data_IF_255444662433
#
_entry.id   IF_255444662433
#
_cell.length_a   1.000
_cell.length_b   1.000
_cell.length_c   1.000
_cell.angle_alpha   90.00
_cell.angle_beta   90.00
_cell.angle_gamma   90.00
#
_symmetry.space_group_name_H-M   'P 1'
#
loop_
_entity.id
_entity.type
_entity.pdbx_description
1 polymer ?
#
# COMPACT_ATOMS: atom_id res chain seq x y z
N UNK A 1 7.13 -13.04 -0.09
CA UNK A 1 8.05 -12.34 -0.30
C UNK A 1 8.72 -12.91 -0.94
N UNK A 2 9.40 -12.10 -2.19
CA UNK A 2 9.79 -12.55 -3.35
C UNK A 2 11.22 -11.63 -3.49
N UNK A 3 12.35 -12.80 -3.95
CA UNK A 3 13.32 -11.86 -4.15
C UNK A 3 13.96 -11.91 -5.74
N UNK A 4 14.34 -10.58 -6.09
CA UNK A 4 15.28 -10.80 -7.81
C UNK A 4 15.81 -11.33 -7.52
N UNK A 5 16.55 -12.36 -8.94
CA UNK A 5 17.39 -12.86 -9.25
C UNK A 5 18.77 -11.99 -9.14
N UNK A 6 18.49 -10.50 -9.69
CA UNK A 6 19.31 -9.55 -9.39
C UNK A 6 18.60 -8.25 -9.14
N UNK A 7 18.77 -7.39 -8.37
CA UNK A 7 18.39 -6.08 -7.70
C UNK A 7 18.11 -5.00 -9.51
N UNK A 8 17.30 -4.96 -9.10
CA UNK A 8 16.93 -3.89 -10.50
C UNK A 8 17.02 -2.30 -9.79
N UNK A 9 17.64 -1.65 -10.60
CA UNK A 9 17.84 -0.33 -10.52
C UNK A 9 16.74 0.66 -10.91
N UNK A 10 16.02 1.45 -10.38
CA UNK A 10 15.00 2.37 -11.09
C UNK A 10 15.34 4.14 -10.04
N UNK A 11 16.48 4.47 -11.16
CA UNK A 11 16.65 6.21 -11.08
C UNK A 11 17.50 6.20 -9.87
N UNK A 12 17.59 6.12 -8.53
CA UNK A 12 18.16 6.50 -7.12
C UNK A 12 17.91 4.81 -6.65
N UNK A 13 16.79 4.30 -6.82
CA UNK A 13 16.56 3.53 -5.59
C UNK A 13 17.04 1.79 -6.46
N UNK A 14 17.05 0.82 -5.55
CA UNK A 14 17.54 -0.31 -5.87
C UNK A 14 16.37 -1.18 -5.46
N UNK A 15 15.18 -1.73 -6.19
CA UNK A 15 14.58 -2.91 -5.78
C UNK A 15 14.95 -4.79 -6.07
N UNK A 16 15.27 -5.08 -4.53
CA UNK A 16 15.74 -6.09 -3.95
C UNK A 16 14.60 -7.05 -4.22
N UNK A 17 13.50 -6.81 -4.35
CA UNK A 17 12.01 -8.01 -4.32
C UNK A 17 10.61 -6.97 -4.71
N UNK A 18 9.83 -8.48 -4.12
CA UNK A 18 8.34 -7.71 -4.71
C UNK A 18 7.80 -8.34 -3.36
N UNK A 19 6.71 -7.46 -2.44
CA UNK A 19 5.89 -8.08 -1.36
C UNK A 19 4.67 -8.34 -1.47
N UNK A 20 3.86 -9.35 -1.07
CA UNK A 20 2.48 -9.30 -2.00
C UNK A 20 2.10 -10.13 -0.08
N UNK A 21 1.08 -9.40 0.17
CA UNK A 21 0.52 -10.32 0.85
C UNK A 21 -1.22 -9.90 0.90
N UNK A 22 -2.64 -10.82 0.87
CA UNK A 22 -3.61 -10.54 0.78
C UNK A 22 -4.55 -11.40 1.82
N UNK A 23 -5.52 -10.80 2.66
CA UNK A 23 -5.80 -10.78 3.83
C UNK A 23 -7.28 -10.97 3.81
N UNK A 24 -8.37 -11.70 4.28
CA UNK A 24 -9.47 -11.71 4.43
C UNK A 24 -10.03 -11.92 5.82
N UNK A 25 -10.49 -11.21 6.51
CA UNK A 25 -10.91 -11.28 7.75
C UNK A 25 -12.65 -11.37 7.50
N UNK A 26 -13.46 -12.30 8.70
CA UNK A 26 -14.72 -12.44 8.55
C UNK A 26 -15.00 -12.29 7.38
N UNK A 27 -16.66 -11.54 6.86
CA UNK A 27 -17.41 -11.90 5.87
C UNK A 27 -16.93 -10.78 4.39
N UNK A 28 -16.51 -9.33 4.89
CA UNK A 28 -16.22 -8.16 4.48
C UNK A 28 -15.03 -7.57 4.60
N UNK A 29 -14.62 -8.11 5.68
CA UNK A 29 -13.17 -7.38 5.79
C UNK A 29 -11.22 -7.64 4.93
N UNK A 30 -11.21 -7.16 3.84
CA UNK A 30 -10.17 -7.68 3.03
C UNK A 30 -8.76 -6.36 3.28
N UNK A 31 -7.69 -7.09 3.33
CA UNK A 31 -6.58 -6.43 3.22
C UNK A 31 -5.62 -7.10 1.96
N UNK A 32 -5.30 -6.21 1.08
CA UNK A 32 -4.38 -6.12 0.25
C UNK A 32 -2.88 -5.53 0.55
N UNK A 33 -1.74 -5.93 0.49
CA UNK A 33 -0.60 -5.11 0.56
C UNK A 33 0.12 -6.06 -0.83
N UNK A 34 1.32 -4.82 -1.43
CA UNK A 34 1.31 -4.93 -2.66
C UNK A 34 3.09 -3.67 -2.94
N UNK A 35 3.93 -4.28 -3.17
CA UNK A 35 5.18 -3.46 -3.59
C UNK A 35 6.48 -4.22 -3.48
N UNK A 36 7.53 -2.99 -3.60
CA UNK A 36 8.90 -3.49 -3.81
C UNK A 36 9.51 -3.10 -2.34
N UNK A 37 10.79 -3.88 -1.98
CA UNK A 37 11.52 -3.71 -1.10
C UNK A 37 12.69 -3.52 -1.92
N UNK A 38 13.18 -2.18 -1.09
CA UNK A 38 14.33 -1.51 -1.18
C UNK A 38 15.88 -2.11 -0.47
N UNK A 39 16.77 -1.47 -0.96
CA UNK A 39 18.05 -1.73 0.00
C UNK A 39 18.05 -0.46 0.64
N UNK A 40 18.03 0.72 0.10
CA UNK A 40 18.05 2.21 0.90
C UNK A 40 16.97 2.03 2.26
N UNK A 41 17.31 3.18 3.31
CA UNK A 41 16.81 3.33 3.67
C UNK A 41 15.53 3.92 3.78
N UNK A 42 14.46 3.99 4.52
CA UNK A 42 13.08 5.04 4.66
C UNK A 42 13.17 6.40 3.94
N UNK A 43 14.54 7.09 4.91
CA UNK A 43 14.74 8.30 4.45
C UNK A 43 15.60 8.47 3.43
N UNK A 44 16.07 7.91 2.75
CA UNK A 44 16.66 7.66 1.19
C UNK A 44 15.81 7.66 0.00
N UNK A 45 14.73 7.17 0.70
CA UNK A 45 13.55 6.70 -0.12
C UNK A 45 12.47 8.09 -0.82
N UNK A 46 12.90 8.46 0.81
CA UNK A 46 11.70 9.85 0.61
C UNK A 46 12.42 10.94 0.10
N UNK A 47 14.17 10.92 0.49
CA UNK A 47 14.65 12.13 -0.56
C UNK A 47 14.83 11.97 -1.94
N UNK A 48 14.17 10.52 -2.55
CA UNK A 48 14.20 10.38 -3.97
C UNK A 48 13.12 10.60 -4.27
N UNK A 49 11.96 10.24 -3.48
CA UNK A 49 10.73 10.59 -4.23
C UNK A 49 10.32 11.64 -3.62
N UNK A 50 10.89 12.87 -3.82
CA UNK A 50 10.14 14.22 -3.14
C UNK A 50 9.03 14.92 -3.60
N UNK A 51 8.29 14.54 -4.76
CA UNK A 51 7.17 14.77 -5.09
C UNK A 51 6.15 13.73 -4.14
N UNK A 52 6.14 13.37 -3.62
CA UNK A 52 5.57 12.43 -2.60
C UNK A 52 5.32 13.36 -1.27
N UNK A 53 4.04 13.58 -1.09
CA UNK A 53 3.90 14.17 0.19
C UNK A 53 3.93 13.34 1.44
N UNK A 54 4.51 12.73 1.98
CA UNK A 54 4.83 12.25 3.34
C UNK A 54 4.57 12.44 4.38
N UNK A 55 4.05 12.16 5.38
CA UNK A 55 3.25 11.73 6.39
C UNK A 55 3.87 11.13 7.15
N UNK A 56 4.83 11.01 8.50
CA UNK A 56 5.15 10.15 9.19
C UNK A 56 4.02 9.79 10.29
N UNK A 57 4.17 8.31 10.33
CA UNK A 57 2.76 7.52 10.89
C UNK A 57 3.41 6.36 11.80
N UNK A 58 3.62 6.39 13.40
CA UNK A 58 4.66 5.35 13.56
C UNK A 58 5.69 4.75 13.51
N UNK A 59 5.97 3.85 13.62
CA UNK A 59 7.40 3.73 13.00
C UNK A 59 7.59 3.82 11.51
N UNK A 60 6.90 4.09 10.81
CA UNK A 60 6.70 4.73 9.09
C UNK A 60 6.41 5.86 8.72
N UNK A 61 6.18 5.78 7.15
CA UNK A 61 5.34 7.27 6.60
C UNK A 61 4.02 6.44 5.55
N UNK A 62 2.95 7.34 5.59
CA UNK A 62 2.20 7.12 4.23
C UNK A 62 1.83 8.16 3.52
N UNK A 63 1.43 8.10 2.38
CA UNK A 63 1.08 9.13 1.79
C UNK A 63 -0.01 8.89 0.82
N UNK A 64 -0.60 9.90 -0.35
CA UNK A 64 -1.92 9.71 -1.13
C UNK A 64 -2.71 8.71 -0.37
N UNK A 65 -3.58 8.96 1.02
CA UNK A 65 -4.72 8.75 1.72
C UNK A 65 -5.84 8.47 0.78
N UNK A 66 -6.15 7.63 0.30
CA UNK A 66 -7.77 8.11 -0.05
C UNK A 66 -9.15 7.28 0.31
N UNK A 67 -10.12 7.21 0.29
CA UNK A 67 -11.37 6.63 0.69
C UNK A 67 -12.31 6.54 0.33
N UNK A 68 -13.48 5.31 -0.33
CA UNK A 68 -14.29 5.00 -0.51
C UNK A 68 -15.10 4.79 0.23
N UNK A 69 -16.68 5.43 0.58
CA UNK A 69 -17.57 5.31 1.51
C UNK A 69 -18.72 4.74 0.78
N UNK A 70 -19.70 4.29 1.71
CA UNK A 70 -20.95 3.69 1.07
C UNK A 70 -21.65 4.87 -0.19
N UNK A 71 -21.81 4.83 -1.34
CA UNK A 71 -22.67 5.34 -2.26
C UNK A 71 -21.51 6.75 -3.09
N UNK A 72 -20.39 6.79 -2.56
CA UNK A 72 -19.58 7.36 -3.69
C UNK A 72 -19.22 6.65 -4.43
N UNK A 73 -18.38 7.85 -5.39
CA UNK A 73 -18.70 7.02 -6.96
C UNK A 73 -17.89 7.24 -7.41
N UNK A 74 -17.07 7.82 -6.25
CA UNK A 74 -15.43 8.07 -6.98
C UNK A 74 -14.41 8.09 -5.98
N UNK A 75 -12.97 7.75 -5.85
CA UNK A 75 -12.22 7.95 -4.42
C UNK A 75 -12.40 9.30 -3.98
N UNK A 76 -12.10 9.73 -2.98
CA UNK A 76 -12.03 10.94 -2.23
C UNK A 76 -10.69 11.00 -1.21
N UNK A 77 -10.32 12.27 -1.19
CA UNK A 77 -8.97 11.86 -0.43
C UNK A 77 -9.63 11.50 1.37
N UNK A 78 -8.41 11.23 1.91
CA UNK A 78 -8.47 10.71 3.33
C UNK A 78 -7.24 11.09 4.06
N UNK A 79 -7.55 12.80 4.20
CA UNK A 79 -6.34 13.49 5.33
C UNK A 79 -6.25 12.41 7.05
N UNK A 80 -7.14 11.61 7.06
CA UNK A 80 -6.88 11.46 8.43
C UNK A 80 -6.64 9.70 8.56
N UNK A 81 -6.12 9.12 6.86
CA UNK A 81 -5.47 7.77 7.01
C UNK A 81 -4.15 8.04 8.11
N UNK A 82 -3.97 6.95 9.12
CA UNK A 82 -3.28 6.69 10.33
C UNK A 82 -3.01 4.79 10.22
N UNK A 83 -1.90 4.72 10.64
CA UNK A 83 -1.74 2.57 11.01
C UNK A 83 -2.76 2.46 11.60
N UNK A 84 -2.67 1.44 12.30
CA UNK A 84 -3.57 0.72 13.25
C UNK A 84 -4.73 0.74 13.59
N UNK A 85 -5.45 1.68 12.41
CA UNK A 85 -7.37 1.95 12.56
C UNK A 85 -7.60 1.35 11.88
N UNK A 86 -8.89 0.39 12.03
CA UNK A 86 -9.87 -0.33 10.90
C UNK A 86 -10.29 0.71 10.30
N UNK A 87 -10.07 0.59 9.25
CA UNK A 87 -11.40 1.18 8.08
C UNK A 87 -12.68 1.10 8.56
N UNK A 88 -13.84 2.26 8.38
CA UNK A 88 -15.15 2.44 8.98
C UNK A 88 -15.71 1.48 8.26
N UNK A 89 -16.41 0.89 8.69
CA UNK A 89 -17.41 -0.39 8.09
C UNK A 89 -18.46 0.00 7.02
N UNK A 90 -18.11 -0.59 6.45
CA UNK A 90 -18.70 -0.38 4.79
C UNK A 90 -17.93 0.76 3.69
N UNK A 91 -16.78 1.39 3.82
CA UNK A 91 -15.88 1.44 3.60
C UNK A 91 -14.55 1.32 3.02
N UNK A 92 -14.04 1.31 2.34
CA UNK A 92 -12.34 1.12 1.34
C UNK A 92 -11.72 2.28 1.38
N UNK A 93 -10.28 1.83 2.03
CA UNK A 93 -9.24 2.85 2.30
C UNK A 93 -8.30 2.09 0.90
N UNK A 94 -7.64 3.45 0.74
CA UNK A 94 -5.92 3.22 -0.05
C UNK A 94 -4.92 3.67 0.53
N UNK A 95 -3.65 3.53 0.82
CA UNK A 95 -2.73 4.46 1.07
C UNK A 95 -1.27 3.91 0.41
N UNK A 96 -0.71 4.63 0.36
CA UNK A 96 0.84 4.33 0.30
C UNK A 96 1.69 4.05 1.36
N UNK A 97 2.31 3.23 1.86
CA UNK A 97 3.15 3.34 3.40
C UNK A 97 4.49 2.78 2.53
N UNK A 98 5.19 3.13 3.48
CA UNK A 98 7.14 3.11 3.48
C UNK A 98 7.31 2.68 5.03
N UNK A 99 7.58 1.42 5.40
CA UNK A 99 7.82 0.98 6.13
C UNK A 99 9.35 0.35 6.40
N UNK A 100 9.85 0.14 7.52
CA UNK A 100 11.12 -0.85 7.51
C UNK A 100 10.56 -1.56 8.74
N UNK A 101 10.79 -2.89 7.86
CA UNK A 101 10.36 -4.30 8.63
C UNK A 101 11.17 -5.36 8.31
N UNK A 102 11.80 -5.62 9.34
CA UNK A 102 12.73 -6.91 9.73
C UNK A 102 13.94 -6.31 9.02
N UNK A 103 14.47 -4.99 9.22
CA UNK A 103 15.46 -4.80 8.31
C UNK A 103 15.81 -4.40 6.78
N UNK A 104 14.51 -4.24 6.54
CA UNK A 104 14.40 -3.79 4.98
C UNK A 104 13.43 -3.09 5.25
N UNK A 105 13.62 -1.56 3.85
CA UNK A 105 12.62 -1.08 3.63
C UNK A 105 11.19 -1.34 2.95
N UNK A 106 10.31 -1.27 3.10
CA UNK A 106 9.38 -1.46 1.95
C UNK A 106 8.37 -0.41 1.18
N UNK A 107 8.30 -0.20 0.60
CA UNK A 107 7.05 0.40 -0.20
C UNK A 107 6.35 -0.19 -0.81
N UNK A 108 5.45 0.05 -0.29
CA UNK A 108 4.04 -0.71 -0.25
C UNK A 108 2.62 0.18 -0.80
N UNK A 109 1.93 0.13 -1.86
CA UNK A 109 0.61 0.06 -2.20
C UNK A 109 -0.37 -0.79 -1.16
N UNK A 110 -1.53 -0.11 -0.19
CA UNK A 110 -2.14 -0.49 0.65
C UNK A 110 -3.74 -0.72 -0.11
N UNK A 111 -4.50 -1.39 -0.02
CA UNK A 111 -6.04 -1.06 0.12
C UNK A 111 -6.77 -2.07 1.34
N UNK A 112 -7.53 -1.69 1.87
CA UNK A 112 -8.03 -2.29 2.97
C UNK A 112 -9.86 -2.07 3.59
N UNK A 113 -10.28 -2.72 3.95
CA UNK A 113 -12.10 -2.48 4.67
C UNK A 113 -12.93 -3.20 3.60
N UNK A 114 -13.92 -2.54 3.09
CA UNK A 114 -15.15 -3.79 2.47
C UNK A 114 -14.99 -3.26 1.48
N UNK A 115 -13.78 -4.41 0.79
CA UNK A 115 -13.42 -4.08 -0.58
C UNK A 115 -13.71 -5.04 -1.31
N UNK A 116 -14.55 -4.33 -2.42
CA UNK A 116 -14.94 -4.61 -3.79
C UNK A 116 -14.25 -4.75 -4.97
N UNK A 117 -14.66 -5.66 -5.97
CA UNK A 117 -13.79 -5.98 -7.32
C UNK A 117 -13.72 -4.89 -8.16
N UNK A 118 -15.03 -3.84 -8.03
CA UNK A 118 -14.73 -2.88 -8.61
C UNK A 118 -14.03 -2.01 -8.08
N UNK A 119 -13.60 -1.91 -7.25
CA UNK A 119 -12.62 -1.11 -6.36
C UNK A 119 -11.19 -1.74 -6.47
N UNK A 120 -11.20 -3.04 -6.09
CA UNK A 120 -9.27 -3.47 -6.31
C UNK A 120 -9.20 -4.15 -7.75
N UNK A 121 -9.97 -4.48 -8.87
CA UNK A 121 -9.36 -4.80 -10.10
C UNK A 121 -8.97 -3.65 -11.15
N UNK A 122 -9.24 -2.42 -11.15
CA UNK A 122 -8.64 -1.16 -11.69
C UNK A 122 -7.42 -0.92 -10.94
N UNK A 123 -7.06 -1.53 -9.84
CA UNK A 123 -5.56 -1.20 -8.95
C UNK A 123 -4.80 -2.33 -8.95
N UNK A 124 -5.14 -3.57 -9.34
CA UNK A 124 -4.95 -4.68 -9.27
C UNK A 124 -5.41 -6.25 -9.98
N UNK A 125 -5.33 -5.66 -11.56
CA UNK A 125 -6.20 -6.43 -12.53
C UNK A 125 -5.53 -7.69 -12.52
N UNK A 126 -4.16 -8.23 -12.17
CA UNK A 126 -3.72 -9.64 -12.15
C UNK A 126 -4.48 -10.13 -11.18
N UNK A 127 -5.41 -9.76 -10.34
CA UNK A 127 -6.52 -10.42 -9.54
C UNK A 127 -7.87 -10.87 -10.29
N UNK A 128 -7.92 -10.13 -11.39
CA UNK A 128 -8.42 -11.10 -12.45
C UNK A 128 -8.79 -12.31 -12.71
N UNK A 129 -9.60 -13.27 -12.16
CA UNK A 129 -9.86 -14.95 -12.70
C UNK A 129 -9.08 -15.71 -12.05
N UNK A 130 -8.66 -15.25 -10.35
CA UNK A 130 -8.59 -16.02 -9.18
C UNK A 130 -9.69 -15.77 -8.52
N UNK A 131 -10.65 -16.95 -8.57
CA UNK A 131 -11.95 -18.03 -7.62
C UNK A 131 -11.48 -19.24 -7.33
#
# INVERSE_FOLDING_TARGET
>A
MLWFSQPLRVGKLTLEGYFRRDSIYGADERFYFWGFILSESPQEVIASLHDVEWKADGDGYMARGMIMRAGDSEWQENRSAVSGIATAKGSTERVVMLENRQGKTQLLCTVQGSVTDKQILPLRPDLAGEK
#
